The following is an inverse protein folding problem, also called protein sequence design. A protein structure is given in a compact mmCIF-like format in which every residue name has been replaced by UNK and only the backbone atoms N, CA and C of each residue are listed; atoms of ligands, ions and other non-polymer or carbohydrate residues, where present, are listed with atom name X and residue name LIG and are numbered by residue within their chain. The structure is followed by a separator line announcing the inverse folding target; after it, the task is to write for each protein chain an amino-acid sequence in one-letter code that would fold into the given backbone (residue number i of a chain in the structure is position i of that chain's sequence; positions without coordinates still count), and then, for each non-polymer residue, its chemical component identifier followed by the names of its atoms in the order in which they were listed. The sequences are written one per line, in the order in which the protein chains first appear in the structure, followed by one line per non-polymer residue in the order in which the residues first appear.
data_IF_878228178373
#
_entry.id   IF_878228178373
#
_cell.length_a   1.000
_cell.length_b   1.000
_cell.length_c   1.000
_cell.angle_alpha   90.00
_cell.angle_beta   90.00
_cell.angle_gamma   90.00
#
_symmetry.space_group_name_H-M   'P 1'
#
loop_
_entity.id
_entity.type
_entity.pdbx_description
1 polymer ?
#
# COMPACT_ATOMS: atom_id res chain seq x y z
N UNK A 1 19.43 8.90 26.07
CA UNK A 1 17.83 10.26 26.15
C UNK A 1 18.22 10.63 23.97
N UNK A 2 18.95 9.88 23.40
CA UNK A 2 18.97 9.83 22.17
C UNK A 2 18.37 8.84 21.37
N UNK A 3 18.90 7.76 22.12
CA UNK A 3 17.96 6.24 21.48
C UNK A 3 16.77 6.34 21.82
N UNK A 4 16.54 7.05 23.00
CA UNK A 4 14.71 6.77 23.40
C UNK A 4 13.67 7.85 22.19
N UNK A 5 14.73 9.05 22.06
CA UNK A 5 14.02 9.71 20.83
C UNK A 5 14.23 9.07 19.40
N UNK A 6 15.24 8.73 19.47
CA UNK A 6 14.97 7.19 18.00
C UNK A 6 14.06 6.52 17.86
N UNK A 7 13.73 6.02 19.02
CA UNK A 7 12.65 4.86 18.88
C UNK A 7 11.39 5.71 18.81
N UNK A 8 11.26 6.59 19.58
CA UNK A 8 9.64 7.30 19.28
C UNK A 8 9.63 7.78 18.15
N UNK A 9 10.58 8.02 17.37
CA UNK A 9 9.84 8.97 16.15
C UNK A 9 10.63 7.75 14.99
N UNK A 10 10.95 6.78 15.25
CA UNK A 10 10.63 5.12 14.41
C UNK A 10 9.32 4.09 14.71
N UNK A 11 8.37 4.31 15.72
CA UNK A 11 7.18 3.96 16.04
C UNK A 11 6.31 5.21 16.06
N UNK A 12 5.99 6.07 15.48
CA UNK A 12 5.45 7.31 15.11
C UNK A 12 5.63 7.20 13.41
N UNK A 13 6.55 6.86 13.16
CA UNK A 13 6.54 6.74 11.84
C UNK A 13 5.48 4.81 11.11
N UNK A 14 4.54 5.22 10.41
CA UNK A 14 4.41 3.52 9.36
C UNK A 14 5.65 3.06 9.14
N UNK A 15 6.08 2.37 9.91
CA UNK A 15 7.48 1.11 9.48
C UNK A 15 6.83 0.64 8.43
N UNK A 16 7.53 1.05 7.31
CA UNK A 16 7.25 0.27 6.01
C UNK A 16 8.11 -1.27 6.15
N UNK A 17 6.17 -1.31 6.31
CA UNK A 17 6.09 -2.96 6.44
C UNK A 17 6.65 -3.44 5.00
N UNK A 18 8.06 -4.23 5.67
CA UNK A 18 9.32 -4.51 4.58
C UNK A 18 8.52 -5.80 4.20
N UNK A 19 7.57 -5.76 3.50
CA UNK A 19 7.25 -7.26 2.69
C UNK A 19 8.45 -7.42 1.62
N UNK A 20 8.80 -8.25 2.42
CA UNK A 20 9.77 -9.31 1.12
C UNK A 20 8.82 -9.41 -0.15
N UNK A 21 8.34 -8.42 -0.83
CA UNK A 21 7.52 -8.63 -2.31
C UNK A 21 8.35 -9.70 -2.83
N UNK A 22 8.07 -10.87 -3.03
CA UNK A 22 8.52 -11.54 -3.50
C UNK A 22 8.32 -11.07 -5.50
N UNK A 23 9.38 -10.62 -5.88
CA UNK A 23 9.78 -9.62 -7.29
C UNK A 23 8.62 -10.22 -8.02
N UNK A 24 7.15 -9.87 -8.06
CA UNK A 24 6.48 -10.64 -9.04
C UNK A 24 6.95 -9.44 -10.38
N UNK A 25 7.71 -10.53 -11.31
CA UNK A 25 8.30 -9.98 -12.76
C UNK A 25 7.12 -10.13 -13.75
N UNK A 26 6.83 -9.22 -14.76
CA UNK A 26 6.51 -9.52 -15.66
C UNK A 26 5.06 -9.00 -16.12
N UNK A 27 3.89 -9.06 -16.86
CA UNK A 27 2.58 -8.21 -16.99
C UNK A 27 1.69 -8.63 -15.23
N UNK A 28 1.12 -7.38 -15.43
CA UNK A 28 -0.22 -7.43 -14.43
C UNK A 28 -0.91 -8.30 -15.14
N UNK A 29 -1.77 -9.48 -14.48
CA UNK A 29 -2.74 -10.14 -15.49
C UNK A 29 -4.09 -9.81 -14.14
N UNK A 30 -5.14 -9.26 -14.94
CA UNK A 30 -6.15 -9.09 -14.08
C UNK A 30 -7.43 -9.59 -14.63
N UNK A 31 -7.91 -10.37 -13.53
CA UNK A 31 -9.03 -11.13 -13.74
C UNK A 31 -10.44 -10.34 -13.01
N UNK A 32 -10.23 -9.78 -11.95
CA UNK A 32 -11.50 -9.36 -11.10
C UNK A 32 -11.44 -7.82 -11.22
N UNK A 33 -12.11 -7.16 -11.17
CA UNK A 33 -12.14 -5.32 -10.70
C UNK A 33 -13.06 -5.33 -10.08
N UNK A 34 -12.66 -4.70 -8.63
CA UNK A 34 -13.74 -4.02 -7.35
C UNK A 34 -13.30 -2.86 -7.11
N UNK A 35 -14.71 -2.07 -7.22
CA UNK A 35 -14.75 -1.14 -6.66
C UNK A 35 -15.48 -1.07 -5.33
N UNK A 36 -14.86 0.04 -4.43
CA UNK A 36 -15.63 -0.38 -3.10
C UNK A 36 -16.06 1.18 -2.32
N UNK A 37 -16.88 1.68 -1.78
CA UNK A 37 -17.01 2.77 -1.39
C UNK A 37 -16.35 2.64 0.00
N UNK A 38 -15.54 3.41 0.51
CA UNK A 38 -15.11 3.47 2.01
C UNK A 38 -15.90 4.12 2.92
N UNK A 39 -16.98 3.67 3.51
CA UNK A 39 -17.80 4.39 4.31
C UNK A 39 -18.64 3.30 5.07
N UNK A 40 -19.20 3.97 6.02
CA UNK A 40 -19.88 3.22 7.23
C UNK A 40 -21.16 3.58 7.00
N UNK A 41 -22.05 2.66 6.71
CA UNK A 41 -23.64 2.97 6.77
C UNK A 41 -24.15 3.57 5.35
N UNK A 42 -23.31 3.54 3.83
CA UNK A 42 -23.53 3.97 3.41
C UNK A 42 -23.94 3.72 1.83
N UNK A 43 -24.05 3.72 0.46
CA UNK A 43 -24.45 3.38 -0.78
C UNK A 43 -23.43 3.05 -1.84
N UNK A 44 -23.38 2.51 -2.79
CA UNK A 44 -22.25 2.61 -4.05
C UNK A 44 -23.68 2.36 -4.77
N UNK A 45 -23.47 3.23 -5.45
CA UNK A 45 -24.06 3.80 -7.05
C UNK A 45 -23.10 4.40 -8.33
N UNK A 46 -23.34 3.16 -9.48
CA UNK A 46 -22.53 3.59 -10.31
C UNK A 46 -23.04 3.43 -11.58
N UNK A 47 -23.21 4.61 -12.57
CA UNK A 47 -23.78 4.48 -13.94
C UNK A 47 -22.99 3.68 -14.75
N UNK A 48 -21.31 3.45 -14.68
CA UNK A 48 -20.16 2.40 -15.49
C UNK A 48 -19.62 2.53 -14.90
N UNK A 49 -18.90 0.91 -15.30
CA UNK A 49 -17.48 0.69 -15.47
C UNK A 49 -16.60 0.04 -16.01
N UNK A 50 -15.93 0.99 -16.78
CA UNK A 50 -15.35 0.16 -18.09
C UNK A 50 -13.64 -0.09 -17.18
N UNK A 51 -13.51 -1.24 -17.97
CA UNK A 51 -12.15 -1.95 -18.23
C UNK A 51 -11.25 -2.14 -19.47
N UNK A 52 -10.51 -1.58 -19.63
CA UNK A 52 -9.53 -1.05 -20.93
C UNK A 52 -8.32 -2.21 -21.20
N UNK A 53 -8.56 -2.75 -22.14
CA UNK A 53 -7.23 -3.78 -22.71
C UNK A 53 -6.81 -3.38 -24.04
N UNK A 54 -5.61 -2.49 -24.13
CA UNK A 54 -4.95 -2.11 -25.60
C UNK A 54 -6.41 -1.12 -25.92
N UNK A 55 -7.29 -0.43 -25.78
CA UNK A 55 -7.91 0.17 -26.31
C UNK A 55 -9.36 0.27 -25.76
N UNK A 56 -9.50 -1.33 -25.98
CA UNK A 56 -10.99 -1.80 -25.99
C UNK A 56 -11.60 -2.25 -24.45
N UNK A 57 -13.00 -1.86 -24.12
CA UNK A 57 -13.68 -2.03 -23.29
C UNK A 57 -14.03 -3.21 -23.15
N UNK A 58 -13.34 -3.83 -22.02
CA UNK A 58 -13.25 -5.35 -21.85
C UNK A 58 -14.60 -5.78 -20.89
N UNK A 59 -14.57 -4.75 -20.05
CA UNK A 59 -15.79 -5.43 -18.92
C UNK A 59 -17.16 -5.44 -19.65
N UNK A 60 -17.53 -5.15 -20.61
CA UNK A 60 -18.94 -5.68 -21.36
C UNK A 60 -19.35 -6.83 -21.19
N UNK A 61 -18.00 -7.56 -21.86
CA UNK A 61 -18.77 -8.96 -21.71
C UNK A 61 -18.52 -9.72 -20.69
N UNK A 62 -17.88 -9.45 -19.19
CA UNK A 62 -17.65 -9.87 -18.01
C UNK A 62 -19.05 -9.66 -17.70
N UNK A 63 -19.00 -10.60 -16.32
CA UNK A 63 -19.84 -10.65 -15.29
C UNK A 63 -19.73 -9.62 -14.05
N UNK A 64 -20.97 -9.23 -14.03
CA UNK A 64 -20.67 -8.10 -12.73
C UNK A 64 -21.79 -8.59 -11.59
N UNK A 65 -21.34 -8.26 -10.24
CA UNK A 65 -22.09 -8.53 -8.76
C UNK A 65 -21.67 -7.04 -8.10
N UNK A 66 -22.74 -7.28 -7.22
CA UNK A 66 -22.74 -6.31 -5.93
C UNK A 66 -22.83 -6.78 -4.96
N UNK A 67 -22.50 -5.86 -3.63
CA UNK A 67 -22.61 -6.38 -2.28
C UNK A 67 -24.06 -6.75 -1.82
N UNK A 68 -25.03 -5.51 -2.50
CA UNK A 68 -26.61 -5.84 -2.42
C UNK A 68 -27.63 -5.16 -3.54
N UNK A 69 -28.40 -5.22 -3.68
CA UNK A 69 -29.16 -4.85 -4.82
C UNK A 69 -30.55 -4.08 -4.18
N UNK A 70 -30.22 -2.80 -3.99
CA UNK A 70 -31.22 -1.80 -3.79
C UNK A 70 -32.23 -0.68 -5.07
N UNK A 71 -33.21 -0.20 -4.79
CA UNK A 71 -33.70 0.98 -5.66
C UNK A 71 -33.82 0.69 -7.39
N UNK A 72 -34.04 -0.98 -6.94
CA UNK A 72 -34.09 -1.37 -8.37
C UNK A 72 -32.64 -0.90 -9.14
N UNK A 73 -31.88 -0.79 -8.46
CA UNK A 73 -30.41 -0.75 -9.41
C UNK A 73 -29.65 -1.44 -9.25
N UNK A 74 -29.75 -3.26 -10.15
CA UNK A 74 -29.03 -4.27 -10.47
C UNK A 74 -27.75 -3.62 -10.79
N UNK A 75 -26.66 -4.90 -10.34
CA UNK A 75 -24.96 -4.82 -10.92
C UNK A 75 -24.96 -4.29 -12.88
N UNK A 76 -25.84 -5.04 -13.26
CA UNK A 76 -25.46 -5.59 -14.72
C UNK A 76 -25.35 -3.79 -15.05
N UNK A 77 -26.29 -2.68 -14.89
CA UNK A 77 -26.68 -1.41 -15.34
C UNK A 77 -25.06 -0.73 -15.09
N UNK A 78 -24.15 -1.22 -14.63
CA UNK A 78 -22.64 -0.71 -14.48
C UNK A 78 -21.57 -1.12 -15.66
N UNK A 79 -21.92 -2.20 -16.40
CA UNK A 79 -20.97 -2.91 -17.58
C UNK A 79 -21.91 -2.81 -19.04
N UNK A 80 -23.45 -2.01 -19.16
CA UNK A 80 -24.34 -1.99 -20.38
C UNK A 80 -23.96 -1.08 -20.96
N UNK A 81 -22.70 0.30 -20.87
CA UNK A 81 -22.36 1.07 -21.91
C UNK A 81 -23.42 2.10 -21.88
N UNK A 82 -23.96 2.50 -20.91
CA UNK A 82 -24.44 3.61 -20.29
C UNK A 82 -24.05 4.41 -19.11
N UNK A 83 -23.20 5.48 -19.49
CA UNK A 83 -22.38 6.33 -18.84
C UNK A 83 -23.29 7.28 -18.22
N UNK A 84 -24.73 7.38 -18.46
CA UNK A 84 -25.24 8.37 -17.96
C UNK A 84 -25.71 8.17 -16.80
N UNK A 85 -25.40 9.11 -15.55
CA UNK A 85 -25.71 8.84 -13.94
C UNK A 85 -27.02 9.55 -13.84
N UNK A 86 -28.24 9.96 -14.90
CA UNK A 86 -29.44 10.38 -14.07
C UNK A 86 -29.80 8.81 -13.83
N UNK A 87 -30.22 8.76 -12.47
CA UNK A 87 -31.30 7.59 -11.78
C UNK A 87 -32.15 7.45 -12.49
N UNK A 88 -32.88 8.39 -12.65
CA UNK A 88 -34.45 8.44 -13.12
C UNK A 88 -34.44 7.72 -14.79
N UNK A 89 -33.10 7.78 -15.70
CA UNK A 89 -33.25 7.14 -16.58
C UNK A 89 -33.05 5.39 -16.36
N UNK A 90 -33.19 5.38 -15.00
CA UNK A 90 -32.98 3.78 -14.57
C UNK A 90 -31.38 3.15 -15.38
N UNK A 91 -30.23 3.49 -15.29
CA UNK A 91 -29.32 3.94 -15.53
C UNK A 91 -28.32 3.53 -14.67
N UNK A 92 -28.47 3.52 -13.41
CA UNK A 92 -27.72 3.78 -12.26
C UNK A 92 -27.48 2.31 -11.20
N UNK A 93 -27.05 1.39 -11.49
CA UNK A 93 -26.50 0.76 -10.26
C UNK A 93 -27.04 1.45 -8.93
N UNK A 94 -27.31 0.44 -7.54
CA UNK A 94 -27.86 0.89 -6.33
C UNK A 94 -27.49 -0.25 -5.50
N UNK A 95 -26.45 0.11 -4.19
CA UNK A 95 -26.98 -1.06 -3.17
C UNK A 95 -27.63 -0.34 -2.20
N UNK A 96 -27.80 -1.57 -0.74
CA UNK A 96 -28.83 -0.78 0.31
C UNK A 96 -27.63 -0.58 0.80
N UNK A 97 -28.13 0.29 2.25
CA UNK A 97 -27.56 0.79 2.91
C UNK A 97 -26.46 0.08 3.48
N UNK A 98 -25.34 0.01 3.63
CA UNK A 98 -24.04 -1.06 4.17
C UNK A 98 -22.93 -0.35 4.63
N UNK A 99 -22.11 -0.90 5.10
CA UNK A 99 -20.24 -0.66 5.57
C UNK A 99 -19.61 -1.15 4.03
N UNK A 100 -18.95 -0.73 4.04
CA UNK A 100 -18.05 -0.32 2.59
C UNK A 100 -19.00 -1.54 0.97
N UNK A 101 -19.67 -1.00 0.77
CA UNK A 101 -20.66 -1.24 -0.30
C UNK A 101 -19.62 -1.45 -1.22
N UNK A 102 -19.46 -2.49 -2.02
CA UNK A 102 -18.70 -2.55 -3.57
C UNK A 102 -19.44 -3.61 -5.05
N UNK A 103 -18.90 -3.15 -5.74
CA UNK A 103 -19.27 -3.95 -7.25
C UNK A 103 -18.23 -4.68 -7.57
N UNK A 104 -18.09 -5.79 -8.15
CA UNK A 104 -17.12 -6.50 -8.76
C UNK A 104 -17.28 -7.00 -10.02
N UNK A 105 -16.55 -6.92 -11.05
CA UNK A 105 -16.17 -7.28 -12.39
C UNK A 105 -15.80 -8.60 -12.55
N UNK A 106 -15.45 -9.22 -12.96
CA UNK A 106 -15.28 -11.07 -13.39
C UNK A 106 -15.22 -10.75 -14.95
N UNK A 107 -13.74 -10.52 -15.40
CA UNK A 107 -13.45 -10.37 -17.25
C UNK A 107 -13.34 -12.14 -17.89
N UNK A 108 -14.09 -13.13 -16.66
CA UNK A 108 -13.90 -14.19 -17.52
C UNK A 108 -12.51 -15.19 -17.34
N UNK A 109 -11.91 -13.93 -17.58
CA UNK A 109 -10.48 -14.64 -17.98
C UNK A 109 -9.44 -13.31 -17.81
N UNK A 110 -7.85 -14.20 -17.13
CA UNK A 110 -6.99 -12.66 -16.67
C UNK A 110 -6.87 -12.46 -17.98
N UNK A 111 -6.49 -10.46 -17.92
CA UNK A 111 -6.11 -9.81 -19.07
C UNK A 111 -5.26 -8.57 -18.43
N UNK A 112 -4.65 -8.11 -19.57
CA UNK A 112 -3.31 -7.06 -19.44
C UNK A 112 -4.15 -5.85 -19.35
N UNK A 113 -5.06 -5.50 -18.23
CA UNK A 113 -5.46 -4.01 -17.91
C UNK A 113 -5.11 -3.15 -18.07
N UNK A 114 -5.21 -2.02 -18.31
CA UNK A 114 -4.26 -0.97 -18.61
C UNK A 114 -5.48 0.25 -18.04
N UNK A 115 -6.30 0.72 -17.86
CA UNK A 115 -6.91 1.81 -17.36
C UNK A 115 -8.65 0.91 -17.12
N UNK A 116 -8.61 2.02 -15.69
CA UNK A 116 -10.25 1.26 -15.28
C UNK A 116 -10.84 2.83 -15.07
N UNK A 117 -12.03 3.04 -15.73
CA UNK A 117 -12.62 3.96 -15.48
C UNK A 117 -14.14 3.97 -15.22
N UNK A 118 -14.62 4.88 -14.29
CA UNK A 118 -16.18 4.94 -13.19
C UNK A 118 -16.48 6.20 -13.26
N UNK A 119 -17.55 5.99 -13.91
CA UNK A 119 -18.89 6.89 -14.00
C UNK A 119 -19.54 6.61 -12.82
N UNK A 120 -19.90 7.98 -11.93
CA UNK A 120 -21.07 8.14 -10.73
C UNK A 120 -22.35 8.41 -11.38
N UNK A 121 -23.00 8.38 -10.19
CA UNK A 121 -24.00 8.93 -10.10
C UNK A 121 -24.06 10.84 -10.20
N UNK A 122 -25.10 11.25 -10.96
CA UNK A 122 -24.55 12.90 -10.83
C UNK A 122 -25.83 13.10 -10.44
N UNK A 123 -27.55 13.12 -10.48
CA UNK A 123 -28.12 13.03 -10.66
C UNK A 123 -28.45 13.66 -8.79
N UNK A 124 -29.77 14.62 -8.16
CA UNK A 124 -29.80 15.23 -7.37
C UNK A 124 -28.92 15.38 -6.00
N UNK A 125 -27.95 15.78 -6.03
CA UNK A 125 -26.56 16.10 -5.39
C UNK A 125 -26.19 14.77 -4.87
N UNK A 126 -26.20 13.34 -5.28
CA UNK A 126 -25.82 12.19 -4.39
C UNK A 126 -24.62 11.87 -5.22
N UNK A 127 -24.17 12.50 -5.77
CA UNK A 127 -22.51 12.36 -6.44
C UNK A 127 -21.81 12.08 -4.94
N UNK A 128 -22.19 13.18 -4.50
CA UNK A 128 -21.11 13.47 -3.04
C UNK A 128 -20.94 12.11 -2.11
N UNK A 129 -21.68 11.01 -2.16
CA UNK A 129 -22.03 9.79 -1.21
C UNK A 129 -20.46 9.12 -1.53
N UNK A 130 -20.11 8.86 -2.65
CA UNK A 130 -18.57 8.64 -2.88
C UNK A 130 -17.87 9.67 -2.56
N UNK A 131 -17.20 9.77 -1.50
CA UNK A 131 -16.12 10.56 -1.03
C UNK A 131 -14.83 10.14 -1.15
N UNK A 132 -14.65 8.97 -0.54
CA UNK A 132 -13.42 8.07 -0.70
C UNK A 132 -13.66 6.47 -1.28
N UNK A 133 -13.34 6.05 -2.08
CA UNK A 133 -13.36 4.70 -2.66
C UNK A 133 -12.12 4.37 -2.84
N UNK A 134 -11.83 2.57 -3.28
CA UNK A 134 -10.85 2.08 -3.56
C UNK A 134 -11.03 1.42 -4.53
N UNK A 135 -10.19 1.29 -5.69
CA UNK A 135 -10.00 0.16 -7.06
C UNK A 135 -9.08 -0.91 -6.78
N UNK A 136 -9.84 -2.27 -6.76
CA UNK A 136 -8.90 -3.33 -6.68
C UNK A 136 -8.91 -4.22 -7.87
N UNK A 137 -7.55 -3.99 -8.72
CA UNK A 137 -7.13 -5.03 -9.94
C UNK A 137 -6.90 -6.66 -8.97
N UNK A 138 -7.50 -7.52 -9.29
CA UNK A 138 -7.41 -8.95 -8.53
C UNK A 138 -7.00 -10.21 -9.84
N UNK A 139 -6.06 -10.86 -9.55
CA UNK A 139 -5.55 -12.03 -10.15
C UNK A 139 -6.47 -13.09 -10.50
N UNK A 140 -6.32 -13.99 -11.27
CA UNK A 140 -7.20 -15.10 -11.33
C UNK A 140 -7.39 -15.94 -9.82
N UNK A 141 -6.52 -16.20 -8.64
CA UNK A 141 -6.79 -16.50 -7.66
C UNK A 141 -7.00 -15.34 -6.56
N UNK A 142 -7.84 -14.46 -6.75
CA UNK A 142 -8.57 -13.28 -6.04
C UNK A 142 -7.43 -12.27 -5.22
N UNK A 143 -5.85 -12.79 -5.68
CA UNK A 143 -5.10 -11.53 -4.86
C UNK A 143 -4.77 -10.60 -5.57
N UNK A 144 -4.64 -9.22 -4.81
CA UNK A 144 -4.39 -8.14 -5.54
C UNK A 144 -3.53 -8.17 -6.01
N UNK A 145 -3.05 -7.30 -7.02
CA UNK A 145 -2.27 -7.09 -7.76
C UNK A 145 -1.53 -5.70 -8.39
N UNK A 146 -3.19 -4.61 -8.24
CA UNK A 146 -2.79 -3.41 -8.06
C UNK A 146 -4.13 -2.90 -7.10
N UNK A 147 -3.97 -1.92 -6.69
CA UNK A 147 -4.66 -1.30 -5.54
C UNK A 147 -4.55 0.43 -5.96
N UNK A 148 -5.36 1.37 -6.05
CA UNK A 148 -5.35 2.55 -6.08
C UNK A 148 -6.86 2.61 -5.09
N UNK A 149 -6.61 3.92 -4.04
CA UNK A 149 -7.26 4.48 -2.99
C UNK A 149 -7.75 6.27 -3.20
N UNK A 150 -8.85 6.68 -3.67
CA UNK A 150 -9.00 7.27 -4.80
C UNK A 150 -9.62 8.46 -3.44
N UNK A 151 -9.69 9.34 -2.60
CA UNK A 151 -10.20 10.85 -1.56
C UNK A 151 -10.75 11.48 -2.67
N UNK A 152 -11.00 11.56 -3.67
CA UNK A 152 -11.98 12.51 -4.54
C UNK A 152 -13.35 12.05 -4.93
N UNK A 153 -14.81 12.57 -4.75
CA UNK A 153 -15.51 12.52 -5.78
C UNK A 153 -15.34 11.86 -7.43
N UNK A 154 -15.77 10.98 -7.95
CA UNK A 154 -16.05 10.99 -9.04
C UNK A 154 -17.00 12.08 -9.93
N UNK A 155 -16.62 12.95 -10.97
CA UNK A 155 -17.36 14.07 -11.72
C UNK A 155 -17.30 14.57 -12.48
N UNK A 156 -17.51 14.02 -13.63
CA UNK A 156 -18.98 12.75 -13.47
C UNK A 156 -17.94 11.54 -13.62
N UNK A 157 -16.67 11.33 -13.94
CA UNK A 157 -16.07 10.23 -13.90
C UNK A 157 -14.25 9.96 -13.12
N UNK A 158 -13.75 9.13 -12.89
CA UNK A 158 -12.79 8.46 -12.55
C UNK A 158 -12.03 8.11 -13.45
N UNK A 159 -10.31 8.70 -13.82
CA UNK A 159 -9.86 7.54 -14.29
C UNK A 159 -8.56 6.73 -13.83
N UNK A 160 -8.48 5.30 -14.02
CA UNK A 160 -7.13 5.07 -13.16
C UNK A 160 -6.30 4.44 -14.10
N UNK A 161 -5.44 4.81 -13.91
CA UNK A 161 -4.11 3.97 -15.51
C UNK A 161 -3.30 2.47 -14.25
N UNK A 162 -3.59 1.61 -14.50
CA UNK A 162 -3.12 0.49 -14.63
C UNK A 162 -1.71 0.17 -15.10
N UNK A 163 -0.80 -0.19 -14.16
CA UNK A 163 0.91 -0.64 -14.82
C UNK A 163 0.60 -1.73 -15.43
N UNK A 164 0.67 -1.66 -16.37
CA UNK A 164 1.10 -3.12 -17.26
C UNK A 164 2.18 -4.14 -17.03
N UNK A 165 2.87 -3.99 -15.99
CA UNK A 165 4.06 -4.80 -15.62
C UNK A 165 4.08 -3.86 -14.13
N UNK A 166 4.96 -5.27 -13.13
CA UNK A 166 4.96 -5.06 -11.68
C UNK A 166 6.37 -4.21 -11.67
N UNK A 167 7.27 -4.32 -12.73
CA UNK A 167 8.28 -3.70 -12.25
C UNK A 167 7.91 -1.87 -12.44
N UNK A 168 6.69 -1.91 -12.93
CA UNK A 168 6.50 0.14 -13.22
C UNK A 168 5.57 0.05 -12.01
N UNK A 169 5.38 -0.51 -10.78
CA UNK A 169 5.57 0.15 -9.58
C UNK A 169 5.74 0.73 -8.87
N UNK A 170 5.00 1.84 -8.22
CA UNK A 170 5.72 2.79 -7.70
C UNK A 170 5.94 2.16 -6.24
N UNK A 171 6.58 2.51 -5.33
CA UNK A 171 6.27 2.15 -3.57
C UNK A 171 5.41 3.12 -3.02
N UNK A 172 4.38 3.59 -3.45
CA UNK A 172 2.64 4.11 -3.37
C UNK A 172 2.25 3.01 -3.34
N UNK A 173 2.29 1.93 -4.72
CA UNK A 173 1.21 1.34 -5.30
C UNK A 173 1.34 -0.27 -4.68
N UNK A 174 3.23 -0.08 -4.51
CA UNK A 174 3.53 -1.50 -3.30
C UNK A 174 2.70 -1.45 -1.72
N UNK A 175 2.45 -0.20 -1.35
CA UNK A 175 2.50 0.26 -0.26
C UNK A 175 0.78 0.23 -0.04
N UNK A 176 0.21 0.52 -0.61
CA UNK A 176 -1.45 0.38 -1.28
C UNK A 176 -1.94 -1.19 -0.92
N UNK A 177 -1.32 -2.33 -1.73
CA UNK A 177 -1.67 -3.58 -2.25
C UNK A 177 -1.34 -3.85 -0.53
N UNK A 178 -0.30 -4.00 0.37
CA UNK A 178 0.38 -4.15 1.17
C UNK A 178 -0.72 -3.57 2.33
N UNK A 179 -0.99 -3.10 2.44
CA UNK A 179 -2.38 -2.28 3.25
C UNK A 179 -3.27 -2.96 3.19
N UNK A 180 -4.06 -3.13 1.36
CA UNK A 180 -5.45 -3.86 1.31
C UNK A 180 -5.06 -5.26 1.90
N UNK A 181 -4.11 -5.62 1.92
CA UNK A 181 -4.17 -7.30 2.18
C UNK A 181 -3.68 -7.44 3.50
N UNK A 182 -3.50 -6.32 4.33
CA UNK A 182 -3.44 -6.51 5.95
C UNK A 182 -4.67 -6.42 6.19
N UNK A 183 -5.93 -5.94 5.41
CA UNK A 183 -7.18 -4.63 5.83
C UNK A 183 -8.04 -6.75 4.96
N UNK A 184 -7.67 -7.06 4.50
CA UNK A 184 -8.79 -8.47 4.26
C UNK A 184 -8.16 -9.78 4.75
N UNK A 185 -6.86 -9.98 5.46
CA UNK A 185 -6.96 -10.74 6.60
C UNK A 185 -5.89 -9.98 7.43
N UNK A 186 -6.75 -10.09 8.91
CA UNK A 186 -6.23 -9.76 9.67
C UNK A 186 -5.02 -10.48 10.56
N UNK A 187 -5.57 -12.06 10.30
CA UNK A 187 -4.90 -13.05 10.50
C UNK A 187 -3.36 -13.23 10.37
N UNK A 188 -3.06 -13.04 8.85
CA UNK A 188 -1.83 -13.14 8.10
C UNK A 188 -1.11 -11.66 8.76
N UNK A 189 -1.70 -10.50 9.20
CA UNK A 189 -1.58 -9.33 9.55
C UNK A 189 -0.39 -9.82 10.98
N UNK A 190 -1.50 -10.32 11.67
CA UNK A 190 -0.71 -10.71 13.33
C UNK A 190 0.15 -12.03 13.51
N UNK A 191 0.42 -12.51 12.35
CA UNK A 191 1.23 -13.44 12.19
C UNK A 191 2.82 -12.77 11.61
N UNK A 192 2.27 -12.04 10.84
CA UNK A 192 3.94 -11.12 10.31
C UNK A 192 4.32 -10.50 11.51
N UNK A 193 3.22 -9.84 12.21
CA UNK A 193 4.01 -8.83 13.07
C UNK A 193 4.70 -9.66 14.44
N UNK A 194 4.17 -11.11 14.56
CA UNK A 194 4.63 -11.35 15.68
C UNK A 194 6.10 -12.35 15.14
N UNK A 195 6.23 -12.58 13.78
CA UNK A 195 7.29 -12.73 13.12
C UNK A 195 8.23 -11.69 13.10
N UNK A 196 8.23 -10.44 12.69
CA UNK A 196 8.39 -9.24 13.10
C UNK A 196 9.21 -9.45 14.30
N UNK A 197 8.56 -9.23 15.43
CA UNK A 197 8.75 -9.30 16.84
C UNK A 197 9.69 -10.07 17.38
N UNK A 198 9.87 -11.34 16.75
CA UNK A 198 10.98 -12.80 16.90
C UNK A 198 12.09 -12.00 16.31
N UNK A 199 12.14 -11.98 15.20
CA UNK A 199 13.26 -11.59 13.93
C UNK A 199 14.48 -10.32 14.44
N UNK A 200 13.46 -9.29 15.84
CA UNK A 200 13.86 -7.84 16.06
C UNK A 200 14.47 -8.26 17.26
N UNK A 201 14.05 -9.06 17.93
CA UNK A 201 14.44 -9.90 19.55
C UNK A 201 15.79 -10.60 19.02
N UNK A 202 15.58 -11.58 18.43
CA UNK A 202 16.88 -12.11 17.63
C UNK A 202 17.98 -11.39 17.20
N UNK A 203 17.43 -10.48 16.69
CA UNK A 203 18.53 -8.99 15.84
C UNK A 203 19.07 -8.44 16.93
N UNK A 204 18.57 -8.04 17.97
CA UNK A 204 19.00 -6.95 19.21
C UNK A 204 19.71 -7.87 20.25
N UNK A 205 19.55 -9.77 20.11
CA UNK A 205 20.47 -10.29 20.88
C UNK A 205 21.77 -11.10 20.11
N UNK A 206 21.98 -10.66 19.41
CA UNK A 206 22.93 -10.47 17.72
C UNK A 206 24.05 -9.39 18.84
N UNK A 207 24.99 -10.19 19.88
CA UNK A 207 25.97 -9.17 20.76
C UNK A 207 27.28 -9.22 19.32
N UNK A 208 27.23 -7.81 18.50
CA UNK A 208 28.79 -8.34 17.97
C UNK A 208 29.53 -8.31 18.69
N UNK A 209 31.00 -8.56 18.05
CA UNK A 209 32.49 -8.80 18.67
C UNK A 209 32.68 -7.62 19.44
N UNK A 210 32.72 -7.19 20.94
CA UNK A 210 33.26 -5.77 21.05
C UNK A 210 34.45 -5.89 20.94
N UNK A 211 34.87 -4.76 19.66
CA UNK A 211 36.35 -4.17 19.10
C UNK A 211 36.57 -3.29 20.43
N UNK A 212 37.66 -3.51 21.32
CA UNK A 212 37.78 -2.69 22.03
C UNK A 212 38.74 -1.21 21.60
N UNK A 213 37.45 -0.42 21.56
CA UNK A 213 38.18 0.99 20.78
C UNK A 213 38.68 1.69 22.02
N UNK A 214 40.24 1.77 21.62
CA UNK A 214 41.02 2.97 22.14
C UNK A 214 40.85 3.97 22.48
N UNK A 215 39.87 4.24 23.68
CA UNK A 215 39.60 5.77 24.10
C UNK A 215 40.25 6.72 24.77
N UNK A 216 40.90 7.77 24.22
CA UNK A 216 41.74 8.77 24.79
C UNK A 216 41.75 8.76 26.41
N UNK A 217 42.64 8.36 27.57
CA UNK A 217 42.36 8.39 28.76
C UNK A 217 41.59 9.70 29.35
N UNK A 218 41.01 10.62 29.64
CA UNK A 218 40.87 11.00 30.57
C UNK A 218 42.32 12.23 30.96
N UNK A 219 42.67 13.87 30.55
CA UNK A 219 43.61 14.11 30.77
C UNK A 219 44.54 13.56 32.33
N UNK A 220 44.21 13.42 33.52
CA UNK A 220 44.06 13.39 34.88
C UNK A 220 44.56 11.45 34.84
N UNK A 221 44.27 11.25 33.87
CA UNK A 221 44.57 9.15 33.85
C UNK A 221 45.91 9.50 32.57
N UNK A 222 46.36 10.34 31.91
CA UNK A 222 47.21 10.03 30.73
C UNK A 222 48.44 10.06 31.13
N UNK A 223 48.90 8.90 30.74
CA UNK A 223 50.66 8.74 31.12
C UNK A 223 51.12 9.28 30.67
N UNK A 224 52.49 9.92 31.09
CA UNK A 224 53.56 11.00 30.88
C UNK A 224 54.45 10.23 29.54
N UNK A 225 54.56 10.50 28.16
CA UNK A 225 55.07 9.97 27.27
C UNK A 225 56.73 10.77 27.40
N UNK A 226 57.57 10.28 27.33
CA UNK A 226 59.10 10.80 27.16
C UNK A 226 59.69 9.98 26.20
N UNK A 227 60.47 11.01 25.22
CA UNK A 227 61.52 10.41 24.18
C UNK A 227 62.50 9.52 24.95
N UNK A 228 62.47 8.60 24.89
CA UNK A 228 64.03 7.62 25.22
C UNK A 228 65.02 8.13 24.71
N UNK A 229 65.74 8.27 25.53
CA UNK A 229 67.28 8.77 24.83
C UNK A 229 68.29 7.35 24.79
N UNK A 230 68.62 7.02 23.32
CA UNK A 230 69.52 6.13 23.18
C UNK A 230 68.50 4.45 23.17
N UNK A 231 67.58 4.64 23.28
CA UNK A 231 66.51 3.32 23.43
C UNK A 231 66.33 2.56 24.67
N UNK A 232 67.23 3.42 26.14
CA UNK A 232 66.76 2.95 26.83
C UNK A 232 65.57 3.36 27.95
N UNK A 233 64.95 2.27 28.47
CA UNK A 233 63.93 2.21 29.57
C UNK A 233 63.88 3.35 30.33
N UNK A 234 65.28 3.33 30.53
CA UNK A 234 65.72 4.37 32.19
C UNK A 234 66.34 5.69 31.76
N UNK A 235 66.45 6.18 30.81
CA UNK A 235 66.33 7.52 30.29
C UNK A 235 65.83 8.08 29.45
N UNK A 236 65.20 9.00 30.57
CA UNK A 236 64.18 10.08 30.10
C UNK A 236 64.07 11.25 29.52
N UNK A 237 63.74 11.74 28.04
CA UNK A 237 64.26 12.63 27.23
C UNK A 237 63.08 13.72 27.73
N UNK A 238 63.12 14.96 27.18
CA UNK A 238 62.41 15.59 26.57
C UNK A 238 60.55 14.32 26.80
N UNK A 239 59.67 15.80 27.57
CA UNK A 239 58.40 15.15 27.77
C UNK A 239 57.61 15.80 26.33
N UNK A 240 56.76 14.89 25.68
CA UNK A 240 55.78 14.49 24.73
C UNK A 240 54.56 14.96 25.26
N UNK A 241 53.80 15.95 24.52
CA UNK A 241 52.29 16.05 24.38
C UNK A 241 51.60 15.84 23.27
N UNK A 242 50.40 14.55 23.01
CA UNK A 242 49.59 14.53 21.47
C UNK A 242 49.35 16.06 21.49
N UNK A 243 49.70 16.61 19.98
CA UNK A 243 48.89 17.97 19.37
C UNK A 243 47.45 17.66 19.62
#
# INVERSE_FOLDING_TARGET
EDQKKLISELETKPQPLIYKAHKQSGPVMTRFVRVTNLVKQGFLHLAEVEVYEDGKNVARSGKVSQSSTGFNGPAKLAIDGNTDGDYAKMSVTHTNKEDNPWLEIDLGSPRKVNQIKIYNRTDGGTANRIKEFQIVALDEKRKPNWVQRVKKTPNPDHVASVPVTFESFSPEQTRAIAQYKSEADPKELTIAQKKLKDLEKKLNGIKGPTVPIFRELAKDKRRNTFVHLRGSYLSHGDQVHAG
#
